data_IF_674289058629
#
_entry.id   IF_674289058629
#
_cell.length_a   1.000
_cell.length_b   1.000
_cell.length_c   1.000
_cell.angle_alpha   90.00
_cell.angle_beta   90.00
_cell.angle_gamma   90.00
#
_symmetry.space_group_name_H-M   'P 1'
#
loop_
_entity.id
_entity.type
_entity.pdbx_description
1 polymer ?
#
# COMPACT_ATOMS: atom_id res chain seq x y z
N UNK A 1 8.27 -22.52 7.42
CA UNK A 1 8.76 -21.75 8.10
C UNK A 1 9.45 -20.59 7.48
N UNK A 2 9.60 -20.54 6.08
CA UNK A 2 10.11 -19.57 5.18
C UNK A 2 9.38 -18.78 4.68
N UNK A 3 7.96 -19.46 4.61
CA UNK A 3 6.90 -18.37 4.15
C UNK A 3 6.19 -17.53 5.09
N UNK A 4 6.18 -18.11 6.53
CA UNK A 4 5.33 -17.42 7.44
C UNK A 4 6.47 -16.69 8.36
N UNK A 5 7.43 -16.75 7.88
CA UNK A 5 8.56 -15.85 8.00
C UNK A 5 8.37 -14.14 6.95
N UNK A 6 8.28 -14.55 5.80
CA UNK A 6 7.92 -13.98 4.70
C UNK A 6 6.82 -12.91 5.09
N UNK A 7 6.00 -13.57 5.30
CA UNK A 7 4.62 -13.22 5.74
C UNK A 7 4.75 -12.06 7.08
N UNK A 8 5.76 -12.03 8.06
CA UNK A 8 5.76 -11.37 9.36
C UNK A 8 6.35 -10.45 8.53
N UNK A 9 7.76 -10.25 8.24
CA UNK A 9 8.73 -9.32 7.45
C UNK A 9 7.38 -7.88 6.83
N UNK A 10 6.31 -8.76 5.87
CA UNK A 10 5.30 -8.11 4.72
C UNK A 10 4.83 -7.83 5.57
N UNK A 11 4.17 -8.19 6.82
CA UNK A 11 3.36 -7.05 7.61
C UNK A 11 3.53 -6.48 8.58
N UNK A 12 4.72 -6.00 8.89
CA UNK A 12 6.11 -5.39 9.88
C UNK A 12 6.17 -4.27 8.75
N UNK A 13 6.63 -4.19 7.48
CA UNK A 13 6.39 -3.65 6.81
C UNK A 13 5.22 -2.89 6.22
N UNK A 14 4.22 -3.15 6.30
CA UNK A 14 3.13 -2.55 5.75
C UNK A 14 2.68 -1.80 7.10
N UNK A 15 2.97 -2.05 8.38
CA UNK A 15 2.53 -1.26 9.19
C UNK A 15 3.74 -0.25 9.75
N UNK A 16 4.81 -0.04 9.15
CA UNK A 16 5.65 1.18 9.28
C UNK A 16 5.63 1.89 8.01
N UNK A 17 5.29 1.42 6.94
CA UNK A 17 5.04 2.42 5.81
C UNK A 17 3.03 3.16 6.36
N UNK A 18 2.40 2.51 6.40
CA UNK A 18 1.46 2.81 7.27
C UNK A 18 1.69 4.66 8.43
N UNK A 19 2.48 4.07 9.22
CA UNK A 19 3.42 4.84 10.30
C UNK A 19 3.74 6.24 9.41
N UNK A 20 4.58 5.70 8.22
CA UNK A 20 5.13 6.92 7.68
C UNK A 20 4.03 7.64 6.78
N UNK A 21 2.88 7.37 6.76
CA UNK A 21 1.68 7.83 5.99
C UNK A 21 1.14 8.67 7.20
N UNK A 22 1.17 8.19 8.22
CA UNK A 22 0.40 8.95 9.38
C UNK A 22 1.04 10.40 9.83
N UNK A 23 2.11 9.87 10.11
CA UNK A 23 3.62 10.65 10.80
C UNK A 23 3.43 12.04 9.02
N UNK A 24 3.46 11.74 7.98
CA UNK A 24 3.38 13.03 6.59
C UNK A 24 2.32 13.68 7.24
N UNK A 25 0.72 13.07 7.28
CA UNK A 25 -0.21 13.50 7.16
C UNK A 25 0.01 14.38 8.46
N UNK A 26 0.09 14.28 9.85
CA UNK A 26 0.59 14.96 10.82
C UNK A 26 1.02 16.34 10.68
N UNK A 27 2.47 16.44 9.99
CA UNK A 27 3.45 17.11 9.36
C UNK A 27 3.00 18.24 8.20
N UNK A 28 2.19 17.65 7.07
CA UNK A 28 1.55 18.29 5.59
C UNK A 28 0.07 18.72 5.58
N UNK A 29 -1.05 18.03 6.75
CA UNK A 29 -1.90 18.21 6.82
C UNK A 29 -2.43 17.78 8.27
N UNK A 30 -2.07 18.71 9.15
CA UNK A 30 -2.01 18.63 10.68
C UNK A 30 -4.09 18.82 10.92
N UNK A 31 -4.56 18.99 10.25
CA UNK A 31 -5.86 19.49 10.22
C UNK A 31 -6.37 17.84 9.99
N UNK A 32 -5.84 17.14 9.58
CA UNK A 32 -6.67 15.62 9.21
C UNK A 32 -7.13 15.28 10.58
N UNK A 33 -6.28 15.65 11.45
CA UNK A 33 -6.39 14.83 12.73
C UNK A 33 -5.08 13.56 12.75
N UNK A 34 -4.65 13.14 11.96
CA UNK A 34 -3.87 11.61 11.94
C UNK A 34 -3.56 11.36 12.91
N UNK A 35 -3.85 10.43 13.57
CA UNK A 35 -3.51 9.33 14.48
C UNK A 35 -2.71 8.01 14.04
N UNK A 36 -1.88 6.92 15.42
CA UNK A 36 -2.01 5.47 15.06
C UNK A 36 -1.57 5.56 16.90
N UNK A 37 -1.77 3.74 16.77
CA UNK A 37 -2.01 3.59 18.05
C UNK A 37 -1.25 2.09 17.86
N UNK A 38 -0.40 1.41 18.46
CA UNK A 38 -0.48 -0.29 18.29
C UNK A 38 -1.24 -0.99 18.70
N UNK A 39 -1.56 -1.67 17.83
CA UNK A 39 -2.46 -2.86 17.65
C UNK A 39 -1.99 -4.20 17.57
N UNK A 40 -2.30 -5.17 18.57
CA UNK A 40 -2.12 -6.72 17.74
C UNK A 40 -0.81 -6.99 17.10
N UNK A 41 0.49 -6.05 17.77
CA UNK A 41 1.42 -6.61 17.45
C UNK A 41 1.72 -5.90 16.05
N UNK A 42 0.84 -5.22 15.17
CA UNK A 42 0.71 -4.26 14.19
C UNK A 42 0.62 -2.80 14.64
N UNK A 43 -0.02 -1.83 14.04
CA UNK A 43 -0.54 -0.41 13.81
C UNK A 43 -2.26 -0.15 13.18
N UNK A 44 -3.27 0.85 14.48
CA UNK A 44 -4.22 1.10 13.72
C UNK A 44 -3.91 2.38 13.25
N UNK A 45 -4.65 2.94 12.67
CA UNK A 45 -4.24 4.20 12.04
C UNK A 45 -5.58 5.04 11.61
N UNK A 46 -5.22 6.10 11.74
CA UNK A 46 -6.59 7.05 11.38
C UNK A 46 -5.91 8.10 10.86
N UNK A 47 -6.32 8.34 9.35
CA UNK A 47 -6.20 9.62 8.68
C UNK A 47 -7.09 10.10 7.68
N UNK A 48 -8.47 10.09 8.38
CA UNK A 48 -9.72 10.99 7.58
C UNK A 48 -10.60 9.74 7.95
N UNK A 49 -12.26 10.54 8.04
CA UNK A 49 -12.52 9.48 8.11
C UNK A 49 -13.32 8.47 6.66
N UNK A 50 -12.86 9.08 5.31
CA UNK A 50 -13.09 8.42 4.12
C UNK A 50 -11.57 8.17 3.76
N UNK A 51 -10.62 7.81 4.53
CA UNK A 51 -9.10 7.26 3.86
C UNK A 51 -8.95 5.80 4.20
N UNK A 52 -8.59 5.82 2.89
CA UNK A 52 -7.98 4.10 2.65
C UNK A 52 -6.55 3.56 3.74
N UNK A 53 -6.20 4.48 4.45
CA UNK A 53 -4.80 4.54 5.49
C UNK A 53 -5.89 4.21 6.64
N UNK A 54 -7.09 4.42 6.76
CA UNK A 54 -8.03 4.54 8.08
C UNK A 54 -8.18 2.91 8.39
N UNK A 55 -7.16 1.92 9.03
CA UNK A 55 -6.99 0.44 9.07
C UNK A 55 -6.08 0.52 10.22
N UNK A 56 -6.20 -1.07 10.41
CA UNK A 56 -5.30 -1.88 11.22
C UNK A 56 -4.48 -2.55 9.92
N UNK A 57 -3.44 -2.63 10.48
CA UNK A 57 -2.26 -3.30 9.52
C UNK A 57 -1.06 -4.25 10.55
N UNK A 58 -0.48 -5.12 9.80
CA UNK A 58 0.30 -6.08 10.50
C UNK A 58 -0.34 -6.64 11.54
N UNK A 59 -1.78 -7.08 12.02
CA UNK A 59 -1.95 -7.27 13.25
C UNK A 59 -1.16 -9.13 13.34
N UNK A 60 -0.66 -9.42 13.92
CA UNK A 60 -0.44 -11.08 14.31
C UNK A 60 -1.81 -11.81 14.67
N UNK A 61 -1.73 -12.91 14.24
CA UNK A 61 -2.62 -14.18 14.48
C UNK A 61 -3.43 -14.53 14.93
N UNK A 62 -2.90 -14.54 16.38
CA UNK A 62 -3.89 -14.31 17.64
C UNK A 62 -4.27 -13.02 18.29
N UNK A 63 -5.49 -12.14 17.43
CA UNK A 63 -6.40 -10.98 17.79
C UNK A 63 -7.10 -11.14 19.02
N UNK A 64 -6.74 -10.84 19.91
CA UNK A 64 -7.91 -10.93 21.42
C UNK A 64 -8.52 -9.69 21.17
N UNK A 65 -9.83 -10.27 22.16
CA UNK A 65 -10.90 -9.07 22.11
C UNK A 65 -10.34 -7.71 23.04
N UNK A 66 -9.63 -7.76 24.05
CA UNK A 66 -9.38 -6.46 24.14
C UNK A 66 -8.27 -5.78 23.27
N UNK A 67 -8.00 -5.90 22.58
CA UNK A 67 -7.30 -5.05 21.26
C UNK A 67 -8.25 -5.13 20.03
N UNK A 68 -9.48 -5.73 19.88
CA UNK A 68 -10.32 -5.44 18.85
C UNK A 68 -11.43 -4.57 19.35
N UNK A 69 -11.54 -4.12 20.85
CA UNK A 69 -11.80 -3.46 21.64
C UNK A 69 -11.65 -2.05 21.80
N UNK A 70 -9.67 -1.96 21.94
CA UNK A 70 -9.15 -0.59 21.66
C UNK A 70 -8.91 -0.17 20.95
N UNK A 71 -9.23 -0.83 19.67
CA UNK A 71 -8.96 -0.35 18.15
C UNK A 71 -10.23 0.13 17.86
N UNK A 72 -11.29 -0.35 17.83
CA UNK A 72 -12.91 0.04 18.38
C UNK A 72 -12.81 1.44 18.57
N UNK A 73 -12.28 1.80 20.10
CA UNK A 73 -12.12 2.64 21.02
C UNK A 73 -11.58 3.78 19.88
N UNK A 74 -10.21 3.84 19.68
CA UNK A 74 -9.06 4.14 18.81
C UNK A 74 -10.02 5.19 17.81
N UNK A 75 -10.36 4.01 16.88
CA UNK A 75 -11.39 4.79 15.47
C UNK A 75 -12.84 5.44 15.97
N UNK A 76 -13.53 4.94 17.20
CA UNK A 76 -14.26 6.07 17.09
C UNK A 76 -14.00 7.55 17.91
N UNK A 77 -13.25 7.58 18.87
CA UNK A 77 -12.34 8.71 19.22
C UNK A 77 -11.98 9.22 18.29
N UNK A 78 -11.56 9.03 17.29
CA UNK A 78 -10.67 9.82 16.11
C UNK A 78 -11.86 10.02 15.03
N UNK A 79 -13.15 9.70 15.13
CA UNK A 79 -14.39 9.52 14.34
C UNK A 79 -14.69 9.21 12.87
N UNK A 80 -13.74 8.24 12.96
CA UNK A 80 -13.50 6.89 11.91
C UNK A 80 -15.12 6.36 11.80
N UNK A 81 -15.69 6.41 10.48
CA UNK A 81 -16.68 5.76 10.27
C UNK A 81 -17.08 4.50 10.50
N UNK A 82 -16.16 3.84 9.91
CA UNK A 82 -15.92 2.57 10.38
C UNK A 82 -14.40 1.62 11.12
N UNK A 83 -14.22 0.79 11.39
CA UNK A 83 -13.31 -0.19 11.83
C UNK A 83 -12.88 -1.07 10.51
N UNK A 84 -11.57 -0.91 9.95
CA UNK A 84 -10.93 -2.23 9.05
C UNK A 84 -9.62 -2.68 9.66
N UNK A 85 -9.79 -3.70 9.81
CA UNK A 85 -8.64 -4.61 10.26
C UNK A 85 -8.30 -5.55 8.78
N UNK A 86 -6.82 -5.10 8.05
CA UNK A 86 -6.64 -5.35 7.09
C UNK A 86 -5.51 -6.35 7.54
N UNK A 87 -5.88 -8.27 7.24
CA UNK A 87 -5.53 -9.08 7.86
C UNK A 87 -4.64 -10.05 6.80
N UNK A 88 -3.65 -10.81 7.46
CA UNK A 88 -2.82 -11.65 6.75
C UNK A 88 -3.59 -12.99 6.98
N UNK A 89 -3.57 -14.07 6.00
CA UNK A 89 -4.22 -15.69 6.22
C UNK A 89 -3.81 -16.52 7.60
N UNK A 90 -2.76 -15.95 8.73
CA UNK A 90 -2.88 -16.35 9.58
C UNK A 90 -3.58 -16.32 10.68
N UNK A 91 -4.51 -15.84 10.76
CA UNK A 91 -5.58 -15.39 11.63
C UNK A 91 -5.71 -16.54 12.49
N UNK A 92 -5.88 -17.31 13.58
CA UNK A 92 -6.58 -18.38 14.15
C UNK A 92 -8.11 -18.10 13.92
N UNK A 93 -8.57 -19.86 13.99
CA UNK A 93 -10.50 -19.43 13.94
C UNK A 93 -10.72 -18.39 15.20
N UNK A 94 -10.18 -18.99 16.01
CA UNK A 94 -10.74 -17.98 17.44
C UNK A 94 -10.85 -16.49 17.04
N UNK A 95 -9.79 -15.86 16.22
CA UNK A 95 -9.45 -14.67 16.00
C UNK A 95 -10.54 -14.80 14.93
N UNK A 96 -10.73 -15.10 14.14
CA UNK A 96 -11.84 -14.97 13.09
C UNK A 96 -13.36 -15.14 13.54
N UNK A 97 -13.61 -15.94 14.52
CA UNK A 97 -15.07 -16.31 15.69
C UNK A 97 -15.13 -14.98 16.52
N UNK A 98 -13.94 -14.36 16.78
CA UNK A 98 -14.27 -13.09 17.71
C UNK A 98 -14.69 -12.18 16.83
N UNK A 99 -13.88 -11.39 15.67
CA UNK A 99 -14.10 -10.65 14.90
C UNK A 99 -16.02 -10.77 14.08
N UNK A 100 -16.56 -11.71 13.69
CA UNK A 100 -17.69 -12.36 13.42
C UNK A 100 -18.52 -11.85 15.15
N UNK A 101 -18.21 -12.59 16.10
CA UNK A 101 -19.25 -12.07 17.39
C UNK A 101 -19.18 -10.65 17.31
N UNK A 102 -18.58 -9.67 16.89
CA UNK A 102 -18.67 -8.46 16.94
C UNK A 102 -19.10 -7.73 16.22
N UNK A 103 -19.47 -8.38 15.01
CA UNK A 103 -20.33 -7.83 13.82
C UNK A 103 -19.45 -7.41 12.00
N UNK A 104 -18.22 -7.83 12.75
CA UNK A 104 -17.44 -7.58 11.44
C UNK A 104 -17.79 -8.90 10.34
N UNK A 105 -17.51 -8.39 8.91
CA UNK A 105 -17.85 -8.70 7.58
C UNK A 105 -16.79 -8.75 6.80
N UNK A 106 -16.66 -9.49 6.26
CA UNK A 106 -15.34 -9.35 5.09
C UNK A 106 -15.85 -8.59 3.86
N UNK A 107 -15.46 -7.43 4.11
CA UNK A 107 -15.33 -6.43 2.41
C UNK A 107 -14.71 -6.67 1.33
N UNK A 108 -13.32 -7.11 1.51
CA UNK A 108 -12.59 -7.37 0.18
C UNK A 108 -11.21 -7.98 0.32
N UNK A 109 -10.49 -8.26 -0.64
CA UNK A 109 -9.57 -9.74 -0.28
C UNK A 109 -8.45 -8.33 -1.85
N UNK A 110 -6.90 -8.17 -0.91
CA UNK A 110 -5.83 -8.07 -2.03
C UNK A 110 -4.72 -9.19 -1.96
N UNK A 111 -4.32 -9.56 -3.33
CA UNK A 111 -2.98 -10.11 -3.14
C UNK A 111 -1.67 -9.41 -2.80
N UNK A 112 -1.11 -10.50 -1.94
CA UNK A 112 0.13 -9.63 -1.81
C UNK A 112 1.24 -10.47 -2.58
N UNK A 113 1.86 -9.93 -3.25
CA UNK A 113 3.34 -10.38 -4.41
C UNK A 113 4.54 -9.30 -3.98
N UNK A 114 5.39 -10.62 -3.96
CA UNK A 114 6.70 -9.94 -3.58
C UNK A 114 8.07 -10.78 -4.44
N UNK A 115 9.29 -9.92 -4.46
CA UNK A 115 10.05 -10.33 -5.61
C UNK A 115 11.31 -10.38 -4.93
N UNK A 116 11.88 -11.96 -4.62
CA UNK A 116 13.08 -11.37 -3.75
C UNK A 116 14.48 -11.13 -4.72
N UNK A 117 15.00 -9.97 -3.91
CA UNK A 117 16.02 -9.77 -4.67
C UNK A 117 17.68 -10.30 -4.03
N UNK A 118 18.84 -10.07 -4.95
CA UNK A 118 18.33 -9.73 -6.39
C UNK A 118 17.74 -10.94 -7.25
N UNK A 119 17.31 -10.32 -8.29
CA UNK A 119 16.65 -11.28 -9.18
C UNK A 119 16.89 -10.10 -10.84
N UNK A 120 16.83 -11.49 -11.75
CA UNK A 120 16.62 -10.52 -12.76
C UNK A 120 16.32 -9.36 -13.74
N UNK A 121 16.06 -8.76 -14.13
CA UNK A 121 15.50 -7.45 -14.33
C UNK A 121 15.49 -7.06 -16.05
N UNK A 122 14.58 -7.29 -17.00
CA UNK A 122 14.79 -6.93 -18.11
C UNK A 122 14.61 -5.46 -18.54
N UNK A 123 15.38 -5.15 -19.67
CA UNK A 123 15.46 -3.59 -19.56
C UNK A 123 14.37 -3.19 -20.07
N UNK A 124 13.66 -2.25 -19.49
CA UNK A 124 12.25 -1.01 -19.32
C UNK A 124 11.96 -0.63 -20.79
N UNK A 125 10.76 -0.85 -21.14
CA UNK A 125 10.79 -0.57 -22.68
C UNK A 125 10.19 1.02 -23.24
N UNK A 126 10.16 1.40 -21.42
CA UNK A 126 10.17 2.88 -21.78
C UNK A 126 11.34 3.25 -20.61
N UNK A 127 11.86 4.68 -21.23
CA UNK A 127 12.90 5.35 -19.74
C UNK A 127 12.00 5.60 -19.05
N UNK A 128 11.93 5.43 -17.36
CA UNK A 128 11.23 6.17 -16.73
C UNK A 128 12.08 7.43 -15.89
N UNK A 129 11.53 8.07 -15.50
CA UNK A 129 11.71 9.56 -15.09
C UNK A 129 11.32 9.87 -13.75
N UNK A 130 12.21 10.83 -12.59
CA UNK A 130 11.69 10.87 -11.67
C UNK A 130 11.12 12.12 -11.99
N UNK A 131 9.83 12.30 -11.13
CA UNK A 131 8.92 13.32 -11.33
C UNK A 131 8.81 14.18 -10.45
N UNK A 132 8.38 15.76 -10.76
CA UNK A 132 8.04 16.66 -9.59
C UNK A 132 6.56 16.43 -9.30
N UNK A 133 6.24 16.99 -8.20
CA UNK A 133 5.24 16.89 -7.38
C UNK A 133 3.68 16.95 -7.78
N UNK A 134 3.55 18.13 -8.75
CA UNK A 134 2.85 18.08 -9.63
C UNK A 134 2.10 17.61 -10.58
N UNK A 135 3.46 16.99 -11.46
CA UNK A 135 3.05 16.24 -12.34
C UNK A 135 2.70 14.70 -12.14
N UNK A 136 3.29 14.29 -10.88
CA UNK A 136 2.95 13.15 -9.87
C UNK A 136 1.42 13.15 -9.48
N UNK A 137 0.92 14.21 -9.22
CA UNK A 137 0.04 14.41 -8.43
C UNK A 137 -1.01 14.53 -9.10
N UNK A 138 -1.01 14.84 -10.44
CA UNK A 138 -1.77 14.86 -11.58
C UNK A 138 -2.09 13.93 -12.49
N UNK A 139 -0.90 12.84 -12.26
CA UNK A 139 -0.89 11.85 -12.90
C UNK A 139 -1.93 10.88 -12.06
N UNK A 140 -1.25 11.01 -10.84
CA UNK A 140 -1.64 10.00 -9.83
C UNK A 140 -3.53 10.18 -9.74
N UNK A 141 -3.98 11.21 -9.41
CA UNK A 141 -5.35 11.66 -9.80
C UNK A 141 -6.47 10.93 -10.91
N UNK A 142 -5.45 11.50 -11.95
CA UNK A 142 -6.42 11.18 -13.18
C UNK A 142 -6.07 9.69 -13.72
N UNK A 143 -5.51 8.35 -12.78
CA UNK A 143 -5.10 7.61 -13.32
C UNK A 143 -6.10 6.32 -12.16
N UNK A 144 -6.28 7.04 -10.91
CA UNK A 144 -7.19 6.42 -10.32
C UNK A 144 -8.93 6.71 -10.63
N UNK A 145 -8.71 7.98 -11.46
CA UNK A 145 -10.42 8.38 -12.17
C UNK A 145 -11.15 9.37 -10.51
N UNK A 146 -10.15 9.61 -9.76
CA UNK A 146 -11.05 9.71 -8.28
C UNK A 146 -11.54 11.08 -8.34
N UNK A 147 -12.99 11.69 -7.57
CA UNK A 147 -13.19 12.69 -7.86
C UNK A 147 -12.29 14.07 -6.70
N UNK A 148 -11.90 14.96 -7.47
CA UNK A 148 -11.45 15.80 -7.26
C UNK A 148 -11.43 16.31 -6.00
N UNK A 149 -13.24 15.84 -5.19
CA UNK A 149 -13.36 16.03 -3.83
C UNK A 149 -12.72 15.47 -3.22
N UNK A 150 -12.43 13.77 -3.30
CA UNK A 150 -11.89 13.11 -2.24
C UNK A 150 -10.93 13.48 -1.76
N UNK A 151 -10.84 12.27 -0.55
CA UNK A 151 -9.19 12.48 0.27
C UNK A 151 -7.70 12.15 -0.95
N UNK A 152 -8.10 12.42 -1.87
CA UNK A 152 -7.04 11.58 -2.88
C UNK A 152 -6.14 12.97 -3.60
N UNK A 153 -6.53 13.89 -3.55
CA UNK A 153 -5.50 15.01 -3.69
C UNK A 153 -4.72 15.19 -2.45
N UNK A 154 -5.67 14.82 -1.25
CA UNK A 154 -4.78 15.23 0.08
C UNK A 154 -3.42 13.93 0.38
N UNK A 155 -4.02 12.62 -0.26
CA UNK A 155 -3.34 11.76 -0.46
C UNK A 155 -1.97 12.03 -1.27
N UNK A 156 -2.22 12.48 -2.28
CA UNK A 156 -1.08 12.36 -3.22
C UNK A 156 -0.25 13.09 -2.62
N UNK A 157 -0.46 14.46 -2.34
CA UNK A 157 0.65 15.41 -1.95
C UNK A 157 1.21 14.89 -0.05
N UNK A 158 0.92 14.25 0.43
CA UNK A 158 1.12 13.14 1.41
C UNK A 158 2.02 12.19 0.96
N UNK A 159 2.15 11.63 0.25
CA UNK A 159 2.04 10.37 -0.38
C UNK A 159 3.73 10.69 -1.40
N UNK A 160 3.34 11.83 -1.53
CA UNK A 160 4.90 12.56 -2.40
C UNK A 160 5.97 12.74 -0.99
N UNK A 161 5.68 13.38 0.24
CA UNK A 161 6.81 13.32 1.41
C UNK A 161 6.98 12.68 1.87
N UNK A 162 6.47 11.23 1.68
CA UNK A 162 7.08 9.92 2.25
C UNK A 162 8.39 9.39 2.27
N UNK A 163 9.41 9.85 3.68
CA UNK A 163 10.96 9.93 3.60
C UNK A 163 11.50 8.65 2.52
N UNK A 164 12.23 8.96 1.73
CA UNK A 164 13.47 8.06 1.62
C UNK A 164 12.35 7.31 0.17
N UNK A 165 11.15 7.52 -0.15
CA UNK A 165 10.59 7.37 -1.12
C UNK A 165 10.71 7.76 -2.53
N UNK A 166 11.17 7.05 -3.21
CA UNK A 166 11.03 7.57 -5.15
C UNK A 166 9.97 7.77 -5.95
N UNK A 167 9.46 8.83 -6.21
CA UNK A 167 8.41 8.60 -7.25
C UNK A 167 8.89 8.81 -9.05
N UNK A 168 8.42 7.82 -9.53
CA UNK A 168 9.21 7.89 -10.73
C UNK A 168 7.68 7.67 -11.90
N UNK A 169 7.99 8.00 -12.71
CA UNK A 169 6.91 8.65 -14.24
C UNK A 169 7.28 7.96 -15.57
N UNK A 170 6.79 7.68 -16.20
CA UNK A 170 6.86 7.29 -17.97
C UNK A 170 6.23 8.45 -18.97
N UNK A 171 7.31 8.99 -19.56
CA UNK A 171 6.85 10.34 -20.43
C UNK A 171 6.72 9.28 -22.23
N UNK A 172 5.73 10.05 -22.88
CA UNK A 172 5.87 10.23 -24.32
C UNK A 172 6.98 10.82 -25.05
N UNK A 173 7.05 10.83 -26.35
CA UNK A 173 8.12 11.62 -26.99
C UNK A 173 7.28 12.91 -26.56
N UNK A 174 6.92 13.58 -26.67
CA UNK A 174 6.41 14.62 -26.64
C UNK A 174 6.41 15.26 -24.89
N UNK A 175 6.81 14.64 -24.01
CA UNK A 175 6.83 15.41 -22.80
C UNK A 175 6.24 14.97 -22.15
N UNK A 176 4.81 14.33 -22.90
CA UNK A 176 3.83 13.88 -21.76
C UNK A 176 3.30 12.92 -20.69
N UNK A 177 3.55 13.46 -19.22
CA UNK A 177 3.12 11.92 -18.35
C UNK A 177 2.30 10.98 -18.78
N UNK A 178 2.48 9.45 -18.79
CA UNK A 178 1.52 8.90 -19.49
C UNK A 178 1.31 8.10 -18.14
N UNK A 179 2.16 7.95 -17.00
CA UNK A 179 1.68 7.00 -15.43
C UNK A 179 2.72 7.37 -14.65
N UNK A 180 2.86 7.10 -13.03
CA UNK A 180 3.28 7.20 -12.28
C UNK A 180 3.39 6.03 -11.35
N UNK A 181 4.52 6.45 -10.46
CA UNK A 181 4.57 5.12 -8.94
C UNK A 181 5.33 5.68 -8.08
N UNK A 182 5.41 5.15 -7.12
CA UNK A 182 5.90 4.70 -6.08
C UNK A 182 7.04 3.95 -5.54
N UNK A 183 8.16 4.20 -4.95
CA UNK A 183 8.58 2.92 -4.08
C UNK A 183 8.90 3.63 -2.85
N UNK A 184 8.73 3.11 -1.74
CA UNK A 184 8.62 3.62 0.05
C UNK A 184 10.01 2.17 0.50
N UNK A 185 10.75 2.80 1.36
CA UNK A 185 11.65 1.73 2.09
C UNK A 185 10.52 1.88 3.74
N UNK A 186 10.48 0.62 3.94
CA UNK A 186 9.95 -0.07 5.18
C UNK A 186 10.52 -1.49 5.54
N UNK A 187 11.62 -0.98 6.38
CA UNK A 187 12.34 -2.22 6.94
C UNK A 187 13.58 -2.35 5.72
N UNK A 188 13.03 -4.28 5.96
CA UNK A 188 13.89 -4.94 4.74
C UNK A 188 13.30 -4.65 3.59
N UNK A 189 12.34 -4.22 3.25
CA UNK A 189 11.42 -4.62 1.90
C UNK A 189 11.34 -3.31 1.58
N UNK A 190 11.07 -3.25 0.01
CA UNK A 190 11.08 -1.71 -1.02
C UNK A 190 9.43 -1.87 -1.11
N UNK A 191 8.55 -1.61 -0.78
CA UNK A 191 7.39 -1.13 -1.41
C UNK A 191 7.04 -0.49 -2.20
N UNK A 192 6.23 -1.29 -3.29
CA UNK A 192 5.75 -0.73 -4.76
C UNK A 192 4.34 -0.14 -4.58
N UNK A 193 4.35 0.92 -4.71
CA UNK A 193 2.70 1.06 -4.62
C UNK A 193 2.29 2.75 -5.55
N UNK A 194 0.93 3.13 -5.15
CA UNK A 194 0.43 4.09 -6.04
C UNK A 194 0.97 4.04 -7.40
N UNK A 195 1.25 3.20 -8.38
CA UNK A 195 0.55 2.76 -9.56
C UNK A 195 -0.55 3.38 -10.47
N UNK A 196 -0.13 4.38 -11.22
CA UNK A 196 -1.30 4.96 -12.14
C UNK A 196 -0.48 4.94 -13.39
N UNK A 197 -1.68 4.43 -14.18
CA UNK A 197 -1.31 4.66 -15.85
C UNK A 197 -2.60 5.45 -16.90
N UNK A 198 -2.71 6.39 -17.03
CA UNK A 198 -3.20 7.59 -17.76
C UNK A 198 -4.30 6.48 -18.52
N UNK A 199 -5.59 6.36 -18.91
CA UNK A 199 -6.14 5.65 -19.87
C UNK A 199 -6.58 5.24 -20.80
N UNK A 200 -5.77 6.52 -21.44
CA UNK A 200 -5.35 7.00 -22.80
C UNK A 200 -3.50 5.89 -23.49
N UNK A 201 -2.70 5.84 -22.09
CA UNK A 201 -1.92 5.04 -22.15
C UNK A 201 -1.97 3.41 -21.76
N UNK A 202 -2.54 3.11 -21.41
CA UNK A 202 -3.34 1.58 -20.80
C UNK A 202 -2.87 1.04 -22.00
N UNK A 203 -1.89 -0.81 -21.90
CA UNK A 203 -1.84 -1.24 -22.82
C UNK A 203 -0.53 -1.05 -23.06
N UNK A 204 0.40 0.30 -23.22
CA UNK A 204 2.15 0.57 -24.05
C UNK A 204 2.44 0.20 -22.75
N UNK A 205 2.49 -0.61 -21.75
CA UNK A 205 3.88 -0.97 -21.43
C UNK A 205 4.19 -0.23 -20.16
N UNK A 206 3.62 0.83 -20.00
CA UNK A 206 3.97 2.13 -18.51
C UNK A 206 4.10 1.23 -17.52
N UNK A 207 3.49 0.82 -17.17
CA UNK A 207 3.25 0.69 -15.63
C UNK A 207 4.29 -0.92 -15.75
N UNK A 208 4.83 -1.58 -16.43
CA UNK A 208 5.78 -3.03 -16.61
C UNK A 208 7.21 -2.06 -16.38
N UNK A 209 7.03 -0.84 -16.89
CA UNK A 209 8.84 -0.33 -17.01
C UNK A 209 9.10 0.61 -15.78
N UNK A 210 8.20 0.72 -15.41
CA UNK A 210 7.93 1.54 -13.82
C UNK A 210 8.49 0.56 -12.36
N UNK A 211 7.24 -1.03 -12.65
CA UNK A 211 8.15 -2.47 -12.33
C UNK A 211 9.48 -2.39 -12.17
N UNK A 212 10.00 -2.62 -12.95
CA UNK A 212 11.11 -2.87 -13.53
C UNK A 212 12.10 -1.95 -13.30
N UNK A 213 11.76 -0.35 -13.38
CA UNK A 213 12.99 0.34 -12.74
C UNK A 213 13.07 0.42 -11.37
N UNK A 214 11.67 0.59 -10.49
CA UNK A 214 11.41 0.10 -8.96
C UNK A 214 12.53 -1.13 -8.54
N UNK A 215 12.31 -2.15 -9.40
CA UNK A 215 13.05 -3.45 -8.73
C UNK A 215 14.61 -3.23 -8.94
N UNK A 216 15.14 -2.12 -10.16
CA UNK A 216 17.00 -1.96 -10.12
C UNK A 216 16.82 -1.04 -8.76
N UNK A 217 15.91 0.05 -8.99
CA UNK A 217 16.56 0.79 -7.52
C UNK A 217 16.27 -0.11 -6.54
N UNK A 218 15.55 -1.08 -6.33
CA UNK A 218 15.18 -1.75 -4.72
C UNK A 218 16.68 -2.40 -4.64
N UNK A 219 17.54 -3.35 -5.31
CA UNK A 219 18.03 -3.69 -5.24
C UNK A 219 19.89 -2.96 -5.08
N UNK A 220 19.41 -1.83 -6.03
CA UNK A 220 20.65 -0.61 -5.99
C UNK A 220 20.64 -0.28 -4.48
N UNK A 221 19.82 -0.16 -3.60
CA UNK A 221 19.40 0.35 -2.58
C UNK A 221 19.51 -1.04 -1.28
N UNK A 222 20.13 -2.52 -1.75
CA UNK A 222 20.37 -2.98 -1.27
C UNK A 222 18.99 -4.27 -0.18
N UNK A 223 17.80 -3.77 -0.69
CA UNK A 223 17.04 -4.08 0.09
C UNK A 223 16.32 -6.10 -0.28
N UNK A 224 16.08 -6.93 0.77
CA UNK A 224 15.81 -8.02 0.52
C UNK A 224 15.19 -8.39 -0.35
N UNK A 225 13.72 -7.59 -0.35
CA UNK A 225 12.63 -8.05 -1.33
C UNK A 225 11.54 -6.88 -1.77
N UNK A 226 11.02 -6.71 -2.99
CA UNK A 226 10.31 -5.68 -3.26
C UNK A 226 8.75 -6.61 -3.33
N UNK A 227 8.07 -5.91 -2.51
CA UNK A 227 6.52 -5.89 -1.86
C UNK A 227 5.44 -5.50 -2.94
N UNK A 228 4.30 -5.53 -3.11
CA UNK A 228 3.68 -5.05 -3.71
C UNK A 228 1.72 -5.54 -3.56
N UNK A 229 0.61 -4.38 -3.08
CA UNK A 229 -0.58 -5.44 -3.09
C UNK A 229 -1.42 -5.08 -4.41
N UNK A 230 -2.09 -5.67 -4.58
CA UNK A 230 -2.76 -5.80 -5.92
C UNK A 230 -4.36 -6.49 -5.90
N UNK A 231 -5.16 -5.74 -6.76
CA UNK A 231 -6.35 -6.49 -6.75
C UNK A 231 -6.28 -7.97 -7.40
N UNK A 232 -6.78 -8.96 -6.80
CA UNK A 232 -7.25 -10.26 -7.30
C UNK A 232 -7.57 -10.15 -8.73
N UNK A 233 -6.86 -11.24 -9.88
CA UNK A 233 -6.51 -11.66 -11.57
C UNK A 233 -6.87 -10.04 -12.16
N UNK A 234 -6.55 -8.77 -11.41
CA UNK A 234 -6.34 -7.34 -12.32
C UNK A 234 -5.21 -7.43 -13.16
N UNK A 235 -5.16 -6.35 -14.02
CA UNK A 235 -4.25 -6.40 -15.34
C UNK A 235 -2.78 -6.34 -14.26
N UNK A 236 -3.04 -4.98 -13.40
CA UNK A 236 -1.50 -5.40 -12.13
C UNK A 236 -1.16 -6.31 -11.94
N UNK A 237 -1.77 -7.39 -11.31
CA UNK A 237 -1.02 -8.52 -10.76
C UNK A 237 -0.62 -8.82 -12.29
N UNK A 238 -1.12 -9.03 -13.27
CA UNK A 238 -0.70 -9.80 -14.35
C UNK A 238 1.16 -9.45 -14.86
N UNK A 239 0.81 -7.78 -14.35
CA UNK A 239 2.40 -7.35 -14.88
C UNK A 239 3.01 -7.41 -13.54
N UNK A 240 2.92 -7.44 -12.80
CA UNK A 240 3.76 -7.99 -11.74
C UNK A 240 4.22 -9.56 -11.63
N UNK A 241 3.79 -10.31 -11.91
CA UNK A 241 3.95 -11.74 -11.98
C UNK A 241 4.68 -11.77 -13.23
N UNK A 242 4.60 -11.09 -14.61
CA UNK A 242 5.50 -10.80 -15.41
C UNK A 242 7.21 -10.40 -15.25
N UNK A 243 6.82 -9.65 -14.16
CA UNK A 243 8.28 -8.96 -13.78
C UNK A 243 8.69 -9.89 -12.43
N UNK A 244 8.40 -10.98 -12.31
CA UNK A 244 9.27 -11.75 -11.60
C UNK A 244 8.94 -11.87 -10.02
N UNK A 245 7.72 -11.47 -9.87
CA UNK A 245 6.96 -11.32 -8.84
C UNK A 245 6.31 -12.54 -8.56
N UNK A 246 5.70 -12.99 -7.16
CA UNK A 246 5.24 -14.32 -6.81
C UNK A 246 3.89 -14.07 -6.19
N UNK A 247 3.16 -14.31 -6.21
CA UNK A 247 2.16 -14.57 -5.49
C UNK A 247 2.90 -15.37 -3.23
N UNK A 248 2.44 -14.24 -2.34
CA UNK A 248 2.75 -15.00 -1.21
C UNK A 248 1.89 -15.26 -0.44
N UNK A 249 0.56 -14.35 -0.71
CA UNK A 249 -1.00 -14.82 0.18
C UNK A 249 -2.01 -13.69 -0.45
N UNK A 250 -2.88 -13.94 0.36
CA UNK A 250 -4.13 -12.37 0.20
C UNK A 250 -4.28 -12.39 1.60
N UNK A 251 -4.46 -11.36 1.53
CA UNK A 251 -5.03 -10.49 2.86
C UNK A 251 -6.31 -9.85 2.84
N UNK A 252 -7.30 -10.01 3.53
CA UNK A 252 -8.77 -9.83 3.87
C UNK A 252 -8.56 -8.71 4.09
N UNK A 253 -9.60 -7.72 3.99
CA UNK A 253 -10.21 -6.49 4.97
C UNK A 253 -11.71 -7.16 5.38
N UNK A 254 -11.34 -7.00 7.13
CA UNK A 254 -13.04 -7.05 7.56
C UNK A 254 -13.40 -5.87 8.59
N UNK A 255 -14.74 -5.36 8.21
CA UNK A 255 -14.94 -4.26 8.25
C UNK A 255 -15.97 -4.56 9.38
N UNK A 256 -15.96 -3.42 10.34
CA UNK A 256 -16.94 -3.16 10.80
C UNK A 256 -17.51 -1.48 10.74
N UNK A 257 -19.29 -1.14 10.77
CA UNK A 257 -19.53 0.06 10.89
C UNK A 257 -20.24 0.73 12.06
#
# INVERSE_FOLDING_TARGET
>A
METSRLIQIIEMGAARNLMDYVQAFQLWAPKSAAAAMPCAGGLAAYTGPDSPLTTVKGAGPDLQESEIEAAELFFRRNHARQVVFECAPWLTDDSVERLKRRGYTVAGTEVVVAAKLPCGVEAPGHTPIELMQDDWARVFQAAFELPAEAICPLLAQVAWRLPGSVKLGVADADGSVMGCAQMAPAGEIAVLGNDGTLPEARGKGVQTALIRERLRLAMKAGFRWAVAEVAERSQSEKNYLRCGFERVYVRTSWIHA
#
